data_IF_300858622676
#
_entry.id   IF_300858622676
#
_cell.length_a   1.000
_cell.length_b   1.000
_cell.length_c   1.000
_cell.angle_alpha   90.00
_cell.angle_beta   90.00
_cell.angle_gamma   90.00
#
_symmetry.space_group_name_H-M   'P 1'
#
loop_
_entity.id
_entity.type
_entity.pdbx_description
1 polymer ?
#
# COMPACT_ATOMS: atom_id res chain seq x y z
N UNK A 1 -20.40 10.95 5.84
CA UNK A 1 -20.53 10.05 5.24
C UNK A 1 -19.60 10.72 3.70
N UNK A 2 -18.78 10.44 3.06
CA UNK A 2 -17.94 10.62 1.98
C UNK A 2 -18.84 10.17 0.49
N UNK A 3 -19.32 11.02 -0.17
CA UNK A 3 -19.99 10.96 -1.99
C UNK A 3 -19.44 9.59 -1.96
N UNK A 4 -20.21 8.96 -3.09
CA UNK A 4 -19.88 7.64 -3.58
C UNK A 4 -18.02 7.17 -4.41
N UNK A 5 -17.94 8.68 -5.22
CA UNK A 5 -17.06 8.16 -5.77
C UNK A 5 -15.97 9.21 -5.36
N UNK A 6 -15.32 9.74 -3.96
CA UNK A 6 -15.09 10.21 -3.06
C UNK A 6 -13.86 9.65 -2.90
N UNK A 7 -12.31 9.89 -3.02
CA UNK A 7 -11.43 9.49 -2.82
C UNK A 7 -10.13 10.22 -2.39
N UNK A 8 -9.57 9.50 -1.18
CA UNK A 8 -8.92 10.55 -0.19
C UNK A 8 -7.95 8.99 -0.03
N UNK A 9 -6.69 9.30 -0.35
CA UNK A 9 -5.51 8.33 -0.57
C UNK A 9 -4.15 9.04 -0.45
N UNK A 10 -3.24 8.96 0.31
CA UNK A 10 -1.54 9.17 0.53
C UNK A 10 -1.36 7.66 -0.50
N UNK A 11 -0.35 8.04 -1.77
CA UNK A 11 0.02 7.26 -2.57
C UNK A 11 0.97 7.56 -2.39
N UNK A 12 1.91 6.38 -3.35
CA UNK A 12 3.76 6.30 -4.00
C UNK A 12 3.67 5.70 -5.33
N UNK A 13 3.87 6.46 -6.88
CA UNK A 13 4.24 5.72 -7.72
C UNK A 13 5.73 4.98 -8.46
N UNK A 14 5.55 4.47 -8.58
CA UNK A 14 6.73 3.63 -8.88
C UNK A 14 7.32 3.22 -10.31
N UNK A 15 8.24 3.74 -11.30
CA UNK A 15 8.48 2.75 -12.27
C UNK A 15 8.36 1.52 -12.37
N UNK A 16 7.98 0.78 -13.67
CA UNK A 16 8.61 -0.56 -14.03
C UNK A 16 9.84 -0.96 -13.85
N UNK A 17 11.09 -0.11 -14.73
CA UNK A 17 12.43 -0.37 -14.71
C UNK A 17 12.80 -0.84 -12.72
N UNK A 18 12.12 -0.09 -12.43
CA UNK A 18 12.78 0.14 -10.68
C UNK A 18 12.44 -1.46 -10.08
N UNK A 19 11.26 -2.30 -10.31
CA UNK A 19 10.52 -3.53 -10.27
C UNK A 19 10.57 -4.55 -10.51
N UNK A 20 11.81 -4.81 -11.60
CA UNK A 20 12.37 -6.43 -12.17
C UNK A 20 12.37 -7.62 -11.77
N UNK A 21 13.42 -6.61 -10.60
CA UNK A 21 13.15 -7.54 -9.20
C UNK A 21 12.48 -8.88 -9.00
N UNK A 22 11.05 -8.47 -8.46
CA UNK A 22 9.97 -8.69 -7.96
C UNK A 22 9.37 -10.10 -9.36
N UNK A 23 9.69 -10.26 -10.73
CA UNK A 23 9.69 -10.92 -11.08
C UNK A 23 8.11 -11.26 -11.43
N UNK A 24 7.52 -10.17 -11.24
CA UNK A 24 5.98 -10.21 -11.50
C UNK A 24 5.58 -10.68 -12.68
N UNK A 25 4.39 -11.70 -13.10
CA UNK A 25 4.04 -12.20 -14.13
C UNK A 25 4.76 -13.47 -14.16
N UNK A 26 5.84 -14.16 -14.08
CA UNK A 26 6.17 -15.45 -13.59
C UNK A 26 6.17 -16.45 -12.58
N UNK A 27 5.94 -17.58 -12.66
CA UNK A 27 5.79 -18.79 -11.56
C UNK A 27 6.87 -18.37 -10.37
N UNK A 28 7.73 -17.60 -10.69
CA UNK A 28 8.73 -17.32 -9.51
C UNK A 28 8.55 -15.86 -8.76
N UNK A 29 7.25 -15.29 -9.49
CA UNK A 29 6.85 -13.80 -8.76
C UNK A 29 6.97 -13.48 -7.30
N UNK A 30 8.05 -12.76 -6.88
CA UNK A 30 8.24 -12.89 -5.23
C UNK A 30 6.90 -12.02 -4.60
N UNK A 31 7.14 -12.33 -3.04
CA UNK A 31 5.74 -12.06 -2.43
C UNK A 31 6.69 -10.46 -1.67
N UNK A 32 6.38 -9.56 -1.17
CA UNK A 32 6.98 -8.56 -0.68
C UNK A 32 6.30 -7.97 0.31
N UNK A 33 6.39 -7.14 1.63
CA UNK A 33 5.72 -6.95 3.04
C UNK A 33 6.26 -5.42 2.86
N UNK A 34 5.02 -4.43 3.49
CA UNK A 34 5.44 -3.18 3.73
C UNK A 34 5.30 -2.83 5.45
N UNK A 35 6.37 -2.61 5.76
CA UNK A 35 6.31 -1.91 7.41
C UNK A 35 6.52 -0.38 7.47
N UNK A 36 5.81 0.26 8.45
CA UNK A 36 5.65 1.29 8.35
C UNK A 36 4.97 1.73 10.07
N UNK A 37 5.41 3.06 10.36
CA UNK A 37 4.44 3.70 11.50
C UNK A 37 3.34 4.27 11.41
N UNK A 38 2.13 4.10 11.74
CA UNK A 38 1.16 4.77 11.66
C UNK A 38 1.01 5.84 13.21
N UNK A 39 -0.22 6.72 12.92
CA UNK A 39 -0.76 7.34 13.92
C UNK A 39 -1.96 7.99 13.65
N UNK A 40 -3.24 7.93 14.41
CA UNK A 40 -4.12 9.20 13.95
C UNK A 40 -5.39 8.43 15.56
N UNK A 41 -5.85 9.86 15.52
CA UNK A 41 -6.79 9.77 16.21
C UNK A 41 -8.37 9.22 15.94
N UNK A 42 -8.35 9.27 14.90
CA UNK A 42 -9.17 8.37 14.37
C UNK A 42 -8.79 6.60 14.54
N UNK A 43 -9.57 5.89 15.10
CA UNK A 43 -9.27 4.19 14.94
C UNK A 43 -10.16 3.54 14.19
N UNK A 44 -9.65 2.54 13.99
CA UNK A 44 -10.40 1.48 13.03
C UNK A 44 -9.68 0.82 11.84
N UNK A 45 -10.62 0.21 10.99
CA UNK A 45 -9.76 -0.33 9.97
C UNK A 45 -9.08 0.72 8.75
N UNK A 46 -8.11 0.64 8.14
CA UNK A 46 -7.79 1.00 7.22
C UNK A 46 -7.36 0.12 6.40
N UNK A 47 -7.00 0.57 4.72
CA UNK A 47 -6.43 -0.31 3.77
C UNK A 47 -5.18 0.13 2.73
N UNK A 48 -4.75 -0.84 2.61
CA UNK A 48 -2.84 -0.48 2.16
C UNK A 48 -3.58 -1.58 0.56
N UNK A 49 -3.32 -1.02 -0.73
CA UNK A 49 -3.37 -1.72 -1.73
C UNK A 49 -1.84 -1.47 -2.81
N UNK A 50 -1.89 -2.08 -3.89
CA UNK A 50 -1.32 -2.12 -4.81
C UNK A 50 -1.64 -2.30 -5.73
N UNK A 51 -1.46 -1.41 -6.91
CA UNK A 51 -2.21 -1.70 -8.38
C UNK A 51 -0.63 -1.72 -9.05
N UNK A 52 -1.14 -2.67 -10.02
CA UNK A 52 -0.15 -2.65 -11.30
C UNK A 52 -1.24 -1.90 -12.40
N UNK A 53 -0.53 -1.06 -13.09
CA UNK A 53 -1.28 -0.13 -13.72
C UNK A 53 -1.18 -0.80 -14.86
N UNK A 54 -0.16 -1.49 -14.98
CA UNK A 54 0.62 -2.16 -16.72
C UNK A 54 -0.54 -3.33 -17.05
N UNK A 55 -1.13 -3.65 -16.25
CA UNK A 55 -2.09 -4.85 -16.18
C UNK A 55 -3.23 -4.84 -15.69
N UNK A 56 -3.76 -3.33 -15.14
CA UNK A 56 -5.13 -3.32 -14.88
C UNK A 56 -5.62 -4.58 -13.86
N UNK A 57 -4.48 -4.40 -12.82
CA UNK A 57 -4.55 -5.49 -11.57
C UNK A 57 -4.20 -4.91 -10.82
N UNK A 58 -4.76 -5.69 -9.27
CA UNK A 58 -4.62 -5.41 -7.95
C UNK A 58 -4.82 -5.94 -6.77
N UNK A 59 -4.14 -5.51 -5.61
CA UNK A 59 -4.07 -6.71 -4.07
C UNK A 59 -4.15 -5.57 -2.92
N UNK A 60 -5.46 -5.95 -2.08
CA UNK A 60 -5.51 -4.79 -0.97
C UNK A 60 -5.47 -5.92 0.23
N UNK A 61 -4.99 -5.40 1.09
CA UNK A 61 -4.71 -5.84 2.41
C UNK A 61 -5.18 -4.41 3.37
N UNK A 62 -6.03 -5.05 4.78
CA UNK A 62 -6.01 -3.95 5.22
C UNK A 62 -5.54 -4.18 6.69
N UNK A 63 -5.18 -2.90 7.76
CA UNK A 63 -4.20 -2.66 8.84
C UNK A 63 -5.38 -1.80 9.96
N UNK A 64 -5.76 -1.86 11.17
CA UNK A 64 -6.23 -1.31 12.19
C UNK A 64 -5.20 -0.12 13.06
N UNK A 65 -5.72 0.61 13.10
CA UNK A 65 -5.12 1.75 14.45
C UNK A 65 -6.33 1.06 15.13
N UNK A 66 -5.39 0.75 15.99
CA UNK A 66 -6.21 0.47 17.70
C UNK A 66 -6.23 1.37 18.83
N UNK A 67 -5.33 1.97 19.04
CA UNK A 67 -5.45 3.33 20.23
C UNK A 67 -5.24 4.89 19.65
N UNK A 68 -5.94 5.32 19.82
CA UNK A 68 -6.04 7.15 19.25
C UNK A 68 -4.48 7.51 19.82
N UNK A 69 -4.28 8.87 18.67
CA UNK A 69 -2.93 9.41 19.29
C UNK A 69 -1.52 8.53 19.59
N UNK A 70 -1.43 7.11 19.13
CA UNK A 70 -0.23 6.50 18.96
C UNK A 70 0.09 5.83 18.11
N UNK A 71 1.39 5.90 18.08
CA UNK A 71 2.42 5.18 17.05
C UNK A 71 2.43 3.31 17.25
N UNK A 72 1.89 2.92 16.11
CA UNK A 72 2.13 1.76 15.80
C UNK A 72 2.06 1.35 14.50
N UNK A 73 3.48 0.40 15.05
CA UNK A 73 4.02 -0.08 13.97
C UNK A 73 3.30 -1.41 12.72
N UNK A 74 2.66 -0.96 11.91
CA UNK A 74 2.34 -2.39 11.23
C UNK A 74 3.42 -2.97 9.93
N UNK A 75 2.86 -4.44 9.45
CA UNK A 75 3.76 -4.98 9.04
C UNK A 75 2.55 -5.66 7.96
N UNK A 76 2.59 -5.33 6.52
CA UNK A 76 1.89 -6.41 5.92
C UNK A 76 2.32 -7.37 4.81
N UNK A 77 2.23 -8.02 4.97
CA UNK A 77 2.73 -8.90 3.21
C UNK A 77 1.83 -9.06 2.27
N UNK A 78 2.28 -9.16 1.07
CA UNK A 78 1.42 -9.23 -0.12
C UNK A 78 2.33 -10.75 -1.25
N UNK A 79 1.18 -11.14 -1.38
CA UNK A 79 1.49 -12.48 -2.47
C UNK A 79 2.24 -12.00 -3.85
N UNK A 80 3.20 -12.54 -4.33
CA UNK A 80 3.75 -12.35 -5.51
C UNK A 80 2.75 -12.36 -6.41
N UNK A 81 2.43 -11.55 -7.85
CA UNK A 81 1.39 -12.11 -8.56
C UNK A 81 1.97 -12.52 -10.00
N UNK A 82 1.36 -14.01 -10.80
CA UNK A 82 2.12 -14.90 -11.67
C UNK A 82 1.93 -14.35 -13.30
N UNK A 83 0.52 -13.20 -12.93
CA UNK A 83 0.01 -12.96 -13.63
C UNK A 83 0.32 -11.28 -14.42
N UNK A 84 0.97 -10.99 -15.70
CA UNK A 84 1.35 -10.00 -16.22
C UNK A 84 2.65 -9.36 -15.74
N UNK A 85 3.51 -9.18 -16.35
CA UNK A 85 4.96 -8.28 -16.19
C UNK A 85 4.95 -6.98 -15.68
N UNK A 86 5.16 -6.46 -15.17
CA UNK A 86 5.51 -4.98 -15.64
C UNK A 86 6.65 -4.47 -16.10
N UNK A 87 6.32 -3.48 -17.17
CA UNK A 87 7.09 -3.02 -18.48
C UNK A 87 8.51 -2.96 -17.61
N UNK A 88 9.34 -2.79 -18.56
CA UNK A 88 10.72 -2.42 -18.07
C UNK A 88 11.26 -0.90 -18.77
N UNK A 89 10.20 -0.09 -18.38
CA UNK A 89 10.56 1.46 -19.12
C UNK A 89 10.47 2.27 -17.46
N UNK A 90 10.49 3.72 -17.88
CA UNK A 90 10.34 4.36 -16.78
C UNK A 90 9.00 5.17 -16.78
N UNK A 91 8.09 4.65 -17.14
CA UNK A 91 6.46 4.92 -16.65
C UNK A 91 6.10 4.27 -15.66
N UNK A 92 4.74 4.93 -15.08
CA UNK A 92 4.27 4.37 -14.03
C UNK A 92 3.72 3.08 -14.13
N UNK A 93 4.29 1.79 -13.52
CA UNK A 93 3.78 0.43 -13.46
C UNK A 93 3.36 0.12 -12.31
N UNK A 94 3.36 0.67 -10.99
CA UNK A 94 2.95 0.34 -10.24
C UNK A 94 2.82 1.29 -9.04
N UNK A 95 1.57 1.18 -8.63
CA UNK A 95 0.87 2.36 -7.66
C UNK A 95 0.58 1.58 -6.18
N UNK A 96 1.10 2.32 -5.11
CA UNK A 96 1.07 1.91 -3.38
C UNK A 96 -0.41 2.91 -3.08
N UNK A 97 -0.90 2.76 -2.66
CA UNK A 97 -1.61 3.59 -2.20
C UNK A 97 -2.52 3.24 -0.39
N UNK A 98 -2.39 3.76 0.71
CA UNK A 98 -3.25 4.12 1.98
C UNK A 98 -4.27 4.54 1.98
N UNK A 99 -5.05 4.13 1.71
CA UNK A 99 -6.54 4.29 1.85
C UNK A 99 -6.83 4.99 2.87
N UNK A 100 -7.23 6.70 2.99
CA UNK A 100 -7.54 7.44 4.34
C UNK A 100 -9.08 7.88 4.26
N UNK A 101 -10.01 7.73 3.00
CA UNK A 101 -11.54 7.61 2.82
C UNK A 101 -11.58 7.06 1.90
N UNK A 102 -12.73 6.55 1.77
CA UNK A 102 -13.50 5.89 0.32
C UNK A 102 -14.99 6.00 0.03
N UNK A 103 -15.51 6.44 -0.72
CA UNK A 103 -16.86 6.56 -1.21
C UNK A 103 -17.05 5.00 -1.45
N UNK A 104 -18.37 4.49 -1.44
CA UNK A 104 -18.99 3.33 -1.96
C UNK A 104 -18.62 2.88 -3.53
N UNK A 105 -18.36 3.50 -4.30
CA UNK A 105 -18.06 3.17 -5.38
C UNK A 105 -16.65 2.05 -5.55
N UNK A 106 -15.74 2.05 -4.04
CA UNK A 106 -14.76 1.42 -3.93
C UNK A 106 -14.93 0.55 -2.52
N UNK A 107 -15.69 0.06 -2.08
CA UNK A 107 -16.00 -0.10 -0.66
C UNK A 107 -17.32 -1.53 -0.68
N UNK A 108 -17.76 -1.44 -1.94
CA UNK A 108 -19.23 -1.94 -1.95
C UNK A 108 -18.90 -3.27 -2.40
N UNK A 109 -17.85 -3.91 -2.60
CA UNK A 109 -17.78 -5.11 -2.90
C UNK A 109 -16.87 -5.86 -2.04
N UNK A 110 -16.78 -6.93 -2.50
CA UNK A 110 -15.55 -7.45 -1.57
C UNK A 110 -13.82 -7.47 -2.02
N UNK A 111 -13.40 -7.24 -0.79
CA UNK A 111 -12.04 -6.75 -0.82
C UNK A 111 -11.25 -8.01 -1.62
N UNK A 112 -10.63 -7.59 -2.43
CA UNK A 112 -9.57 -8.10 -3.61
C UNK A 112 -7.82 -8.34 -2.44
N UNK A 113 -8.19 -9.69 -1.68
CA UNK A 113 -6.99 -10.25 -1.00
C UNK A 113 -5.83 -10.76 -1.38
N UNK A 114 -6.34 -11.04 -2.64
CA UNK A 114 -5.27 -11.69 -3.76
C UNK A 114 -5.26 -10.91 -4.60
N UNK A 115 -4.57 -11.39 -5.64
CA UNK A 115 -4.34 -10.25 -7.21
C UNK A 115 -5.57 -10.77 -8.15
N UNK A 116 -6.50 -9.72 -8.36
CA UNK A 116 -7.19 -10.13 -9.35
C UNK A 116 -7.16 -8.57 -10.30
N UNK A 117 -8.22 -9.06 -11.41
CA UNK A 117 -8.28 -7.71 -12.11
C UNK A 117 -8.83 -6.18 -11.29
N UNK A 118 -8.33 -5.37 -11.65
CA UNK A 118 -8.95 -4.53 -10.64
C UNK A 118 -10.54 -3.83 -10.96
N UNK A 119 -11.57 -3.98 -9.97
CA UNK A 119 -12.73 -3.78 -10.35
C UNK A 119 -12.84 -2.68 -8.28
N UNK A 120 -13.69 -1.35 -8.77
CA UNK A 120 -13.27 -0.24 -7.84
C UNK A 120 -13.96 -0.43 -6.35
N UNK A 121 -15.14 -1.48 -6.82
CA UNK A 121 -15.85 -2.07 -5.83
C UNK A 121 -15.46 -2.66 -4.62
N UNK A 122 -13.88 -3.40 -5.17
CA UNK A 122 -13.31 -3.99 -3.94
C UNK A 122 -12.31 -3.97 -3.94
N UNK A 123 -11.72 -2.59 -4.22
CA UNK A 123 -10.19 -2.12 -3.67
C UNK A 123 -10.29 -1.87 -2.27
N UNK A 124 -11.01 -1.89 -1.78
CA UNK A 124 -11.21 -1.06 -0.39
C UNK A 124 -12.35 -1.72 0.61
N UNK A 125 -11.91 -1.97 1.58
CA UNK A 125 -12.85 -2.87 2.55
C UNK A 125 -13.80 -1.71 2.94
N UNK A 126 -15.12 -2.56 3.41
CA UNK A 126 -16.03 -2.09 3.50
C UNK A 126 -16.12 -1.42 5.14
N UNK A 127 -15.20 -1.56 5.61
CA UNK A 127 -14.69 -1.24 6.84
C UNK A 127 -14.36 -0.07 7.10
N UNK A 128 -13.98 0.39 5.92
CA UNK A 128 -12.71 1.92 5.74
C UNK A 128 -13.08 2.95 6.73
N UNK A 129 -12.77 3.38 7.65
CA UNK A 129 -12.84 4.76 8.21
C UNK A 129 -12.36 5.76 7.44
N UNK A 130 -13.09 6.40 7.12
CA UNK A 130 -12.90 7.90 7.01
C UNK A 130 -12.07 9.13 7.54
N UNK A 131 -10.93 9.67 6.82
CA UNK A 131 -10.47 10.95 7.97
C UNK A 131 -11.06 11.97 7.34
N UNK A 132 -11.80 12.04 6.51
CA UNK A 132 -12.36 13.33 5.79
C UNK A 132 -13.43 13.40 6.08
N UNK A 133 -14.41 13.08 7.31
CA UNK A 133 -15.62 13.30 7.97
C UNK A 133 -15.35 14.46 9.01
N UNK A 134 -14.26 14.82 9.54
CA UNK A 134 -14.15 16.02 10.69
C UNK A 134 -13.11 16.31 10.32
N UNK A 135 -13.00 17.50 10.26
CA UNK A 135 -11.48 18.68 10.31
C UNK A 135 -10.43 18.77 11.81
N UNK A 136 -10.86 17.78 12.45
CA UNK A 136 -9.92 17.65 13.43
C UNK A 136 -9.25 15.96 13.16
N UNK A 137 -9.66 15.35 12.38
CA UNK A 137 -9.20 13.97 12.35
C UNK A 137 -7.74 14.77 11.46
N UNK A 138 -6.41 13.66 11.85
CA UNK A 138 -5.20 13.49 11.71
C UNK A 138 -5.08 12.22 11.30
N UNK A 139 -3.63 12.17 10.67
CA UNK A 139 -3.84 10.47 9.84
C UNK A 139 -1.56 10.74 9.76
N UNK A 140 -0.86 10.23 9.81
CA UNK A 140 0.39 10.36 10.04
C UNK A 140 1.11 8.77 8.93
N UNK A 141 2.29 8.76 8.73
CA UNK A 141 2.63 7.71 8.54
C UNK A 141 4.21 8.57 8.36
N UNK A 142 5.43 6.69 9.12
CA UNK A 142 6.64 7.73 8.59
C UNK A 142 7.50 5.92 8.86
N UNK A 143 8.35 6.11 8.66
CA UNK A 143 9.24 4.31 8.62
C UNK A 143 9.11 3.62 7.19
N UNK A 144 8.62 4.33 6.41
CA UNK A 144 8.03 3.09 5.44
C UNK A 144 9.61 2.26 4.29
N UNK A 145 8.90 1.29 4.77
CA UNK A 145 10.21 0.17 4.17
C UNK A 145 8.99 -0.96 3.59
N UNK A 146 9.70 -1.24 2.38
CA UNK A 146 9.46 -2.20 1.10
C UNK A 146 10.06 -3.37 1.07
N UNK A 147 10.08 -4.60 1.43
CA UNK A 147 10.93 -5.47 1.58
C UNK A 147 10.10 -7.04 0.55
N UNK A 148 11.37 -7.42 -0.14
CA UNK A 148 11.10 -8.54 -1.05
C UNK A 148 10.79 -10.00 0.10
N UNK A 149 10.15 -10.44 -0.07
CA UNK A 149 10.33 -11.44 0.99
C UNK A 149 8.85 -11.41 2.02
N UNK A 150 8.03 -12.70 2.62
CA UNK A 150 6.87 -12.49 3.69
C UNK A 150 7.73 -12.45 4.73
N UNK A 151 7.63 -11.25 5.64
CA UNK A 151 7.92 -11.20 7.05
C UNK A 151 6.56 -10.38 7.88
N UNK A 152 7.08 -10.66 9.01
CA UNK A 152 5.93 -10.48 10.48
C UNK A 152 7.13 -9.76 11.39
N UNK A 153 5.94 -9.03 12.18
CA UNK A 153 6.78 -7.88 12.89
C UNK A 153 7.73 -8.55 13.36
N UNK A 154 8.64 -9.26 13.63
CA UNK A 154 9.51 -9.87 14.34
C UNK A 154 10.89 -10.19 13.85
N UNK A 155 10.27 -10.60 11.95
CA UNK A 155 11.46 -11.21 10.80
C UNK A 155 11.85 -10.32 10.23
N UNK A 156 11.01 -8.85 10.06
CA UNK A 156 11.50 -7.89 9.18
C UNK A 156 12.41 -7.09 9.39
N UNK A 157 13.45 -7.30 8.00
CA UNK A 157 14.66 -6.43 8.48
C UNK A 157 14.52 -5.04 9.19
N UNK A 158 15.74 -4.30 10.21
CA UNK A 158 15.60 -3.51 10.66
C UNK A 158 15.37 -2.66 9.50
N UNK A 159 14.58 -1.30 9.83
CA UNK A 159 14.92 -0.01 9.06
C UNK A 159 16.13 0.78 9.36
N UNK A 160 16.56 0.57 8.11
CA UNK A 160 17.80 1.17 8.38
C UNK A 160 18.03 2.60 8.08
N UNK A 161 18.92 3.08 8.94
CA UNK A 161 18.91 5.00 8.95
C UNK A 161 19.45 5.11 8.27
N UNK A 162 19.46 5.65 7.34
CA UNK A 162 20.41 6.40 5.96
C UNK A 162 20.62 7.89 6.58
N UNK A 163 21.67 8.76 6.65
CA UNK A 163 21.94 9.57 6.79
C UNK A 163 21.43 10.56 5.33
N UNK A 164 20.82 11.83 5.87
CA UNK A 164 21.00 12.49 4.54
C UNK A 164 21.55 12.49 3.80
N UNK A 165 22.67 12.77 4.08
CA UNK A 165 24.27 12.36 2.86
C UNK A 165 24.26 10.98 1.93
N UNK A 166 23.70 9.88 2.67
CA UNK A 166 23.49 8.74 1.89
C UNK A 166 22.32 8.72 1.27
N UNK A 167 20.87 9.19 1.47
CA UNK A 167 20.05 9.09 1.27
C UNK A 167 20.09 9.89 -0.56
N UNK A 168 20.78 11.54 -0.06
CA UNK A 168 20.99 11.64 -1.71
C UNK A 168 21.95 11.05 -2.61
N UNK A 169 22.69 9.98 -1.92
CA UNK A 169 23.93 9.48 -3.18
C UNK A 169 22.99 8.25 -3.74
N UNK A 170 22.20 7.85 -2.86
CA UNK A 170 21.36 6.52 -3.21
C UNK A 170 20.10 7.17 -4.53
N UNK A 171 19.38 8.27 -4.86
CA UNK A 171 19.35 9.10 -6.15
C UNK A 171 19.65 9.18 -7.29
N UNK A 172 20.87 8.95 -7.21
CA UNK A 172 21.68 9.22 -8.57
C UNK A 172 22.25 7.64 -8.86
N UNK A 173 22.10 6.96 -8.62
CA UNK A 173 22.52 5.06 -9.48
C UNK A 173 21.04 4.35 -10.39
#
# INVERSE_FOLDING_TARGET
SPGASDVFIFGQKLEGQNLQSLKKGTSSSESTTFSFWVRSNKTGTYTCEIQDLDNTRQISKTYTINSADTWEKKVISFAGDTTGAFDNDNANSCQINWWIGAGSNFTSGTLNTSWASTTNANRVSSSQVNIGDNTSNEWYITGLQWEVGEFDSNTIPSFPFESSEAASRSLWV
#
